data_IF_151406245723
#
_entry.id   IF_151406245723
#
_cell.length_a   1.000
_cell.length_b   1.000
_cell.length_c   1.000
_cell.angle_alpha   90.00
_cell.angle_beta   90.00
_cell.angle_gamma   90.00
#
_symmetry.space_group_name_H-M   'P 1'
#
loop_
_entity.id
_entity.type
_entity.pdbx_description
1 polymer ?
#
# COMPACT_ATOMS: atom_id res chain seq x y z
N UNK A 1 -3.24 17.35 -5.91
CA UNK A 1 -2.29 18.53 -5.67
C UNK A 1 -0.94 17.71 -5.05
N UNK A 2 0.16 17.82 -5.52
CA UNK A 2 1.64 17.13 -5.18
C UNK A 2 1.25 16.63 -3.78
N UNK A 3 1.25 17.95 -2.91
CA UNK A 3 1.02 18.09 -1.34
C UNK A 3 0.82 16.55 -0.61
N UNK A 4 -1.07 16.79 -1.48
CA UNK A 4 -1.25 14.92 -1.01
C UNK A 4 -0.41 13.55 -1.20
N UNK A 5 0.11 14.00 -2.37
CA UNK A 5 0.96 12.42 -3.08
C UNK A 5 2.28 12.57 -1.98
N UNK A 6 2.48 14.01 -1.07
CA UNK A 6 3.93 14.00 -0.47
C UNK A 6 3.78 13.81 0.67
N UNK A 7 2.46 13.94 0.99
CA UNK A 7 1.61 13.35 2.66
C UNK A 7 1.94 11.72 2.81
N UNK A 8 1.30 11.49 1.66
CA UNK A 8 1.21 9.79 1.21
C UNK A 8 2.41 9.12 1.14
N UNK A 9 3.37 9.77 0.45
CA UNK A 9 4.72 9.65 0.58
C UNK A 9 5.56 9.10 1.46
N UNK A 10 5.37 10.29 2.72
CA UNK A 10 6.19 10.34 4.50
C UNK A 10 5.02 9.26 4.99
N UNK A 11 3.72 9.18 4.88
CA UNK A 11 3.24 8.21 5.47
C UNK A 11 3.85 6.59 5.07
N UNK A 12 4.30 6.08 3.78
CA UNK A 12 4.10 4.66 3.49
C UNK A 12 6.01 4.72 3.79
N UNK A 13 6.63 6.18 3.54
CA UNK A 13 8.01 5.90 4.37
C UNK A 13 8.20 5.68 5.86
N UNK A 14 6.97 6.33 6.81
CA UNK A 14 6.79 5.62 7.92
C UNK A 14 6.72 4.11 8.28
N UNK A 15 5.79 3.75 7.10
CA UNK A 15 5.10 2.44 6.89
C UNK A 15 6.26 1.58 7.40
N UNK A 16 6.92 1.74 6.13
CA UNK A 16 8.33 1.20 5.51
C UNK A 16 9.56 0.99 6.82
N UNK A 17 9.72 1.87 7.66
CA UNK A 17 10.53 1.66 8.55
C UNK A 17 9.80 1.23 9.58
N UNK A 18 9.08 0.91 10.13
CA UNK A 18 7.90 0.17 11.08
C UNK A 18 7.82 -0.96 10.30
N UNK A 19 7.70 -1.55 9.29
CA UNK A 19 7.59 -3.28 9.10
C UNK A 19 9.36 -3.36 9.01
N UNK A 20 9.98 -2.92 8.79
CA UNK A 20 11.67 -3.35 8.35
C UNK A 20 11.91 -3.73 9.98
N UNK A 21 11.36 -2.67 10.87
CA UNK A 21 11.75 -2.76 12.67
C UNK A 21 11.05 -4.38 12.71
N UNK A 22 10.01 -4.59 12.46
CA UNK A 22 9.25 -5.35 12.85
C UNK A 22 9.45 -6.65 12.02
N UNK A 23 10.49 -6.46 11.04
CA UNK A 23 10.91 -7.95 10.02
C UNK A 23 12.61 -8.20 11.00
N UNK A 24 13.23 -7.31 11.73
CA UNK A 24 14.10 -7.76 12.42
C UNK A 24 13.76 -8.40 14.13
N UNK A 25 12.45 -8.49 14.10
CA UNK A 25 11.89 -8.79 15.33
C UNK A 25 11.30 -10.58 14.62
N UNK A 26 10.09 -10.24 13.39
CA UNK A 26 10.19 -11.48 13.49
C UNK A 26 10.69 -12.30 12.40
N UNK A 27 11.56 -13.21 13.12
CA UNK A 27 12.40 -14.50 12.36
C UNK A 27 12.01 -15.40 11.53
N UNK A 28 10.78 -15.26 10.89
CA UNK A 28 9.91 -15.76 9.86
C UNK A 28 10.69 -15.31 8.66
N UNK A 29 11.60 -14.01 8.36
CA UNK A 29 12.39 -13.98 7.17
C UNK A 29 12.91 -14.66 6.26
N UNK A 30 13.39 -15.97 7.11
CA UNK A 30 14.20 -16.84 6.61
C UNK A 30 13.71 -18.04 5.73
N UNK A 31 12.46 -17.99 5.86
CA UNK A 31 12.05 -18.68 4.91
C UNK A 31 11.33 -18.39 3.40
N UNK A 32 10.85 -16.90 3.62
CA UNK A 32 10.34 -16.23 2.79
C UNK A 32 11.56 -15.76 1.82
N UNK A 33 12.33 -15.25 1.98
CA UNK A 33 13.59 -14.55 1.48
C UNK A 33 14.24 -15.80 0.78
N UNK A 34 13.92 -17.00 1.26
CA UNK A 34 15.18 -18.43 0.45
C UNK A 34 13.89 -18.79 -0.65
N UNK A 35 12.56 -18.55 -0.61
CA UNK A 35 11.99 -18.70 -2.24
C UNK A 35 12.07 -17.51 -2.85
N UNK A 36 12.20 -15.93 -2.65
CA UNK A 36 12.07 -14.71 -3.23
C UNK A 36 14.07 -15.39 -4.33
N UNK A 37 14.91 -15.39 -3.77
CA UNK A 37 16.45 -15.33 -3.93
C UNK A 37 16.26 -16.35 -4.71
N UNK A 38 15.51 -17.55 -4.47
CA UNK A 38 15.30 -18.69 -5.54
C UNK A 38 14.80 -18.50 -6.98
N UNK A 39 13.58 -17.12 -6.81
CA UNK A 39 12.81 -16.80 -8.03
C UNK A 39 13.01 -16.22 -8.79
N UNK A 40 14.42 -14.77 -7.92
CA UNK A 40 14.82 -13.70 -8.70
C UNK A 40 15.91 -13.89 -8.87
N UNK A 41 16.85 -13.85 -9.92
CA UNK A 41 18.40 -14.65 -10.23
C UNK A 41 18.90 -13.38 -8.83
N UNK A 42 19.91 -13.79 -7.97
CA UNK A 42 20.19 -12.44 -7.00
C UNK A 42 21.67 -12.20 -7.95
N UNK A 43 22.06 -12.23 -9.30
CA UNK A 43 22.86 -12.11 -9.53
C UNK A 43 22.60 -10.13 -10.10
N UNK A 44 21.12 -9.73 -9.96
CA UNK A 44 20.46 -8.79 -11.06
C UNK A 44 20.36 -8.02 -9.75
N UNK A 45 20.71 -8.66 -8.42
CA UNK A 45 19.75 -7.40 -6.97
C UNK A 45 20.70 -6.31 -7.20
N UNK A 46 20.38 -4.75 -6.72
CA UNK A 46 20.74 -3.52 -6.50
C UNK A 46 21.48 -3.84 -5.08
N UNK A 47 22.60 -3.99 -4.51
CA UNK A 47 23.43 -4.33 -3.84
C UNK A 47 23.39 -3.33 -2.30
N UNK A 48 22.48 -2.15 -3.34
CA UNK A 48 21.94 -1.15 -2.39
C UNK A 48 20.70 -1.13 -0.98
N UNK A 49 19.92 -2.02 -1.88
CA UNK A 49 18.38 -2.52 -1.44
C UNK A 49 18.75 -3.92 -0.90
N UNK A 50 18.96 -4.61 -1.27
CA UNK A 50 19.06 -5.95 -1.32
C UNK A 50 20.62 -6.93 -0.62
N UNK A 51 20.52 -7.59 0.59
CA UNK A 51 21.87 -8.51 0.61
C UNK A 51 21.98 -9.09 -0.16
N UNK A 52 23.47 -9.89 0.18
CA UNK A 52 23.62 -11.04 -0.82
C UNK A 52 22.97 -12.35 -0.59
N UNK A 53 22.59 -12.55 0.24
CA UNK A 53 21.49 -13.41 0.68
C UNK A 53 19.75 -13.40 -0.15
N UNK A 54 19.91 -12.31 -0.77
CA UNK A 54 18.19 -11.67 -1.24
C UNK A 54 17.54 -11.36 -0.14
N UNK A 55 17.78 -11.22 0.78
CA UNK A 55 16.81 -10.09 1.99
C UNK A 55 16.78 -8.50 1.64
N UNK A 56 15.73 -8.09 1.60
CA UNK A 56 15.58 -6.74 1.15
C UNK A 56 15.95 -5.60 2.45
N UNK A 57 16.84 -4.70 2.45
CA UNK A 57 16.89 -3.71 3.12
C UNK A 57 16.34 -2.88 3.56
N UNK A 58 16.57 -1.55 4.39
CA UNK A 58 15.41 -0.67 4.50
C UNK A 58 15.40 0.55 3.41
N UNK A 59 15.86 0.44 2.02
CA UNK A 59 16.08 1.11 1.16
C UNK A 59 14.95 0.40 0.36
N UNK A 60 14.90 -0.92 0.21
CA UNK A 60 13.65 -1.79 -0.11
C UNK A 60 12.65 -1.43 0.39
N UNK A 61 12.43 -1.70 1.64
CA UNK A 61 11.19 -1.26 2.43
C UNK A 61 10.48 0.15 1.96
N UNK A 62 11.41 1.09 2.58
CA UNK A 62 10.73 2.48 2.29
C UNK A 62 10.48 2.69 0.63
N UNK A 63 10.88 2.17 -0.07
CA UNK A 63 10.78 2.38 -1.62
C UNK A 63 9.43 1.45 -1.86
N UNK A 64 9.79 0.09 -1.63
CA UNK A 64 8.19 -0.19 -1.75
C UNK A 64 6.33 -0.07 -1.22
N UNK A 65 6.92 0.36 0.19
CA UNK A 65 5.93 1.30 1.45
C UNK A 65 5.68 2.91 -0.04
N UNK A 66 6.75 3.31 -0.06
CA UNK A 66 6.02 4.87 -0.12
C UNK A 66 6.22 4.94 -1.51
N UNK A 67 6.50 3.91 -2.74
CA UNK A 67 5.76 4.13 -3.63
C UNK A 67 4.33 3.27 -3.67
N UNK A 68 4.17 2.05 -2.87
CA UNK A 68 2.42 2.14 -2.92
C UNK A 68 1.48 3.19 -2.49
N UNK A 69 1.98 3.95 -1.58
CA UNK A 69 1.20 5.19 -0.85
C UNK A 69 1.39 5.96 -1.82
N UNK A 70 2.34 6.40 -2.64
CA UNK A 70 2.17 7.65 -3.78
C UNK A 70 1.62 7.40 -5.48
N UNK A 71 0.90 5.88 -5.94
CA UNK A 71 1.43 5.15 -6.82
C UNK A 71 -0.27 4.66 -6.91
N UNK A 72 -0.61 4.60 -5.53
CA UNK A 72 -2.51 4.10 -5.31
C UNK A 72 -3.35 5.77 -5.20
N UNK A 73 -4.07 5.45 -5.89
CA UNK A 73 -5.05 6.84 -5.38
C UNK A 73 -6.20 6.78 -4.28
N UNK A 74 -5.52 6.86 -3.36
CA UNK A 74 -5.87 6.20 -2.03
C UNK A 74 -6.98 7.43 -1.80
N UNK A 75 -7.02 8.36 -1.90
CA UNK A 75 -7.82 9.81 -1.75
C UNK A 75 -9.14 9.30 -2.31
N UNK A 76 -9.28 8.95 -3.37
CA UNK A 76 -10.67 8.17 -3.84
C UNK A 76 -11.20 6.89 -3.49
N UNK A 77 -10.71 6.16 -2.50
CA UNK A 77 -11.11 5.46 -1.41
C UNK A 77 -11.81 5.97 -0.36
N UNK A 78 -11.35 7.35 0.20
CA UNK A 78 -11.96 8.36 1.57
C UNK A 78 -13.27 8.66 0.59
N UNK A 79 -13.66 9.14 -0.46
CA UNK A 79 -14.88 9.64 -1.23
C UNK A 79 -15.93 9.42 -0.55
N UNK A 80 -16.74 10.60 0.39
CA UNK A 80 -17.83 10.09 1.20
C UNK A 80 -18.82 10.22 0.23
N UNK A 81 -18.93 10.28 -0.94
CA UNK A 81 -19.50 10.57 -2.04
C UNK A 81 -19.81 8.54 -2.90
N UNK A 82 -19.16 7.81 -2.10
CA UNK A 82 -19.34 6.25 -2.75
C UNK A 82 -20.61 6.00 -2.81
N UNK A 83 -20.42 4.77 -3.70
CA UNK A 83 -22.15 4.20 -3.68
C UNK A 83 -22.57 3.35 -2.99
N UNK A 84 -21.61 2.75 -2.22
CA UNK A 84 -21.23 1.62 -1.33
C UNK A 84 -20.39 1.58 -0.41
N UNK A 85 -20.54 0.87 0.85
CA UNK A 85 -19.87 1.48 1.85
C UNK A 85 -18.12 0.58 1.71
N UNK A 86 -18.45 -0.95 1.36
CA UNK A 86 -17.41 -1.35 0.82
C UNK A 86 -17.10 -1.84 -0.64
N UNK A 87 -15.81 -1.42 -1.14
CA UNK A 87 -15.56 -1.84 -2.40
C UNK A 87 -14.69 -2.71 -2.92
N UNK A 88 -15.25 -3.82 -3.36
CA UNK A 88 -14.00 -5.04 -3.58
C UNK A 88 -13.56 -5.24 -4.57
N UNK A 89 -13.91 -4.22 -5.56
CA UNK A 89 -13.12 -3.70 -7.03
C UNK A 89 -11.96 -2.47 -6.31
N UNK A 90 -12.06 -1.90 -5.03
CA UNK A 90 -11.30 -1.03 -5.19
C UNK A 90 -9.60 -1.77 -4.18
N UNK A 91 -10.00 -2.39 -3.56
CA UNK A 91 -9.65 -3.62 -3.18
C UNK A 91 -8.36 -4.36 -4.20
N UNK A 92 -9.32 -4.92 -4.94
CA UNK A 92 -8.76 -5.41 -5.77
C UNK A 92 -7.90 -4.72 -6.93
N UNK A 93 -7.52 -3.83 -7.40
CA UNK A 93 -7.26 -2.67 -7.86
C UNK A 93 -5.42 -2.05 -6.76
N UNK A 94 -6.18 -2.53 -5.51
CA UNK A 94 -4.67 -1.78 -4.30
C UNK A 94 -3.99 -3.61 -4.78
N UNK A 95 -4.40 -4.46 -4.69
CA UNK A 95 -3.55 -5.67 -4.55
C UNK A 95 -2.81 -5.62 -6.34
N UNK A 96 -3.58 -5.72 -7.34
CA UNK A 96 -3.08 -5.05 -8.81
C UNK A 96 -1.76 -4.29 -8.75
N UNK A 97 -1.87 -3.79 -8.16
CA UNK A 97 -0.71 -2.61 -7.68
C UNK A 97 0.28 -2.80 -7.00
N UNK A 98 -0.13 -3.94 -6.02
CA UNK A 98 1.09 -3.96 -5.23
C UNK A 98 1.99 -5.39 -5.77
N UNK A 99 1.08 -5.96 -6.27
CA UNK A 99 1.54 -6.99 -7.26
C UNK A 99 2.43 -6.74 -8.53
N UNK A 100 1.83 -5.61 -9.27
CA UNK A 100 2.56 -4.51 -10.13
C UNK A 100 3.92 -3.90 -9.48
N UNK A 101 4.02 -2.85 -8.35
CA UNK A 101 4.98 -2.99 -7.57
C UNK A 101 6.63 -4.01 -7.60
N UNK A 102 5.82 -4.90 -6.90
CA UNK A 102 6.48 -5.96 -6.42
C UNK A 102 7.42 -6.98 -8.08
N UNK A 103 6.60 -6.85 -9.04
CA UNK A 103 7.51 -6.27 -10.40
C UNK A 103 9.08 -5.86 -10.74
N UNK A 104 9.08 -4.74 -10.08
CA UNK A 104 9.78 -3.87 -10.01
C UNK A 104 10.81 -3.74 -8.98
N UNK A 105 10.24 -4.00 -7.71
CA UNK A 105 11.07 -4.30 -6.16
C UNK A 105 10.41 -5.44 -5.53
N UNK A 106 11.78 -6.29 -6.50
CA UNK A 106 10.96 -7.73 -5.29
C UNK A 106 10.58 -7.51 -4.25
N UNK A 107 9.58 -8.30 -3.60
CA UNK A 107 9.48 -7.80 -2.34
C UNK A 107 8.60 -9.20 -1.66
N UNK A 108 9.13 -9.72 -0.25
CA UNK A 108 8.56 -10.93 -0.23
C UNK A 108 7.01 -11.45 0.16
N UNK A 109 6.64 -12.01 -0.90
CA UNK A 109 5.41 -12.73 -0.61
C UNK A 109 4.53 -13.55 0.86
N UNK A 110 3.84 -13.82 1.12
CA UNK A 110 3.05 -12.32 0.80
C UNK A 110 2.77 -11.05 1.79
N UNK A 111 3.73 -10.83 2.32
CA UNK A 111 3.42 -9.82 3.11
C UNK A 111 3.05 -8.65 2.56
N UNK A 112 3.49 -7.80 1.88
CA UNK A 112 3.55 -7.09 0.83
C UNK A 112 1.73 -6.75 0.17
N UNK A 113 1.25 -8.15 -0.08
CA UNK A 113 -0.34 -8.00 -0.68
C UNK A 113 -0.81 -7.99 0.47
N UNK A 114 -0.84 -8.52 1.78
CA UNK A 114 -1.48 -8.67 2.38
C UNK A 114 -1.63 -7.12 3.41
N UNK A 115 -0.31 -7.17 3.40
CA UNK A 115 -0.44 -4.99 4.16
C UNK A 115 -1.21 -4.40 2.83
N UNK A 116 -1.61 -3.98 1.72
CA UNK A 116 -2.01 -3.50 1.12
C UNK A 116 -3.35 -3.74 0.84
N UNK A 117 -3.32 -4.91 0.90
CA UNK A 117 -5.45 -4.99 1.29
C UNK A 117 -5.74 -4.76 2.78
N UNK A 118 -5.17 -5.15 3.28
CA UNK A 118 -5.30 -4.52 5.18
C UNK A 118 -5.53 -3.14 5.28
N UNK A 119 -4.34 -2.58 4.91
CA UNK A 119 -4.53 -0.69 4.72
C UNK A 119 -5.84 -0.53 4.16
N UNK A 120 -5.85 -0.89 2.81
CA UNK A 120 -7.05 -0.42 1.97
C UNK A 120 -8.73 -0.94 2.50
N UNK A 121 -8.57 -1.88 3.74
CA UNK A 121 -9.60 -2.39 4.38
C UNK A 121 -9.84 -1.57 5.41
N UNK A 122 -8.46 -0.86 6.34
CA UNK A 122 -8.53 0.03 6.96
C UNK A 122 -8.82 1.38 6.54
N UNK A 123 -8.36 1.76 5.40
CA UNK A 123 -8.72 3.11 5.10
C UNK A 123 -10.55 3.01 4.59
N UNK A 124 -11.29 1.83 4.19
CA UNK A 124 -12.26 2.13 3.50
C UNK A 124 -13.10 2.15 4.72
N UNK A 125 -13.03 1.47 6.10
CA UNK A 125 -13.78 1.26 7.47
C UNK A 125 -13.55 2.56 7.75
N UNK A 126 -12.68 3.39 8.10
CA UNK A 126 -12.46 4.59 8.73
C UNK A 126 -12.86 5.70 8.15
N UNK A 127 -13.65 5.66 6.50
CA UNK A 127 -14.02 6.79 5.88
C UNK A 127 -15.67 6.79 6.36
N UNK A 128 -15.86 8.52 6.39
CA UNK A 128 -17.27 8.76 6.88
C UNK A 128 -18.30 8.14 5.64
N UNK A 129 -19.21 7.36 5.81
CA UNK A 129 -20.19 7.13 5.13
C UNK A 129 -21.85 8.16 5.24
N UNK A 130 -21.88 8.86 4.01
CA UNK A 130 -23.13 9.89 3.80
C UNK A 130 -24.11 8.70 3.56
N UNK A 131 -25.16 8.75 4.03
CA UNK A 131 -26.42 7.89 3.63
C UNK A 131 -27.17 8.54 2.71
N UNK A 132 -28.08 7.75 2.15
CA UNK A 132 -28.31 8.29 0.52
C UNK A 132 -29.47 9.98 0.89
N UNK A 133 -30.11 9.68 2.08
CA UNK A 133 -30.74 10.85 2.37
C UNK A 133 -29.95 12.59 2.16
N UNK A 134 -29.01 11.99 3.10
CA UNK A 134 -27.97 13.47 3.37
C UNK A 134 -27.23 14.04 2.34
N UNK A 135 -27.19 12.44 1.29
CA UNK A 135 -26.25 13.01 0.04
C UNK A 135 -27.60 13.93 -0.55
N UNK A 136 -28.78 13.46 -1.09
CA UNK A 136 -30.00 14.54 -1.45
C UNK A 136 -29.86 15.64 -0.82
N UNK A 137 -30.15 15.95 0.70
CA UNK A 137 -29.76 17.16 1.07
C UNK A 137 -28.53 18.15 1.00
N UNK A 138 -27.50 17.20 0.84
CA UNK A 138 -26.27 18.36 0.19
C UNK A 138 -26.56 18.87 -1.52
N UNK A 139 -26.72 17.72 -2.04
CA UNK A 139 -26.89 18.11 -3.29
C UNK A 139 -28.34 19.08 -3.45
N UNK A 140 -29.37 19.20 -2.68
CA UNK A 140 -29.92 20.31 -3.22
C UNK A 140 -29.61 21.68 -2.49
N UNK A 141 -29.03 21.56 -1.61
CA UNK A 141 -28.42 23.16 -1.00
C UNK A 141 -27.50 23.72 -1.59
N UNK A 142 -26.74 23.02 -2.53
CA UNK A 142 -25.84 23.01 -3.41
C UNK A 142 -26.04 23.89 -4.74
N UNK A 143 -27.60 23.37 -5.06
CA UNK A 143 -28.13 23.87 -6.11
C UNK A 143 -29.11 25.25 -5.47
N UNK A 144 -29.44 25.61 -4.47
CA UNK A 144 -29.75 26.65 -4.25
C UNK A 144 -29.05 28.15 -3.59
N UNK A 145 -27.58 27.43 -3.80
CA UNK A 145 -26.81 28.76 -3.60
C UNK A 145 -26.19 29.04 -4.95
#
# INVERSE_FOLDING_TARGET
SIRRRFAMLVAGLGIGLISFVASQYLTLETLASADLARQVNSHDMPSGMYAADGSPLLPAYLAYFGGMMVLLPWWKQVDPLRRTRFSLMSTGWCVLWAWILNMFLPFPQPEGVLAAATISVAVQLSAPWLSGEQRTGFRHEFKRA
#
